data_IF_907166691315
#
_entry.id   IF_907166691315
#
_cell.length_a   1.000
_cell.length_b   1.000
_cell.length_c   1.000
_cell.angle_alpha   90.00
_cell.angle_beta   90.00
_cell.angle_gamma   90.00
#
_symmetry.space_group_name_H-M   'P 1'
#
loop_
_entity.id
_entity.type
_entity.pdbx_description
1 polymer ?
#
# COMPACT_ATOMS: atom_id res chain seq x y z
N UNK A 1 1.65 2.83 36.94
CA UNK A 1 0.42 2.54 37.13
C UNK A 1 -0.54 2.10 35.87
N UNK A 2 -0.11 0.54 36.01
CA UNK A 2 -1.02 0.46 34.82
C UNK A 2 -3.03 0.39 34.73
N UNK A 3 -3.31 1.57 34.07
CA UNK A 3 -4.86 1.67 33.79
C UNK A 3 -5.70 0.66 33.38
N UNK A 4 -6.92 0.14 34.17
CA UNK A 4 -7.72 -1.04 33.31
C UNK A 4 -7.98 -0.67 32.23
N UNK A 5 -7.96 -1.17 31.68
CA UNK A 5 -9.11 -1.46 29.59
C UNK A 5 -10.34 -1.16 30.04
N UNK A 6 -10.84 -0.04 29.29
CA UNK A 6 -12.36 -0.59 29.64
C UNK A 6 -12.97 -2.02 29.03
N UNK A 7 -13.97 -2.52 29.54
CA UNK A 7 -14.92 -3.74 29.59
C UNK A 7 -16.13 -3.41 28.67
N UNK A 8 -16.09 -4.47 27.48
CA UNK A 8 -17.56 -4.12 26.79
C UNK A 8 -18.07 -5.41 26.30
N UNK A 9 -19.32 -5.62 27.07
CA UNK A 9 -20.02 -7.19 26.63
C UNK A 9 -20.44 -6.96 24.78
N UNK A 10 -20.18 -8.02 24.17
CA UNK A 10 -20.46 -8.16 22.81
C UNK A 10 -21.12 -9.74 22.63
N UNK A 11 -22.46 -9.86 22.45
CA UNK A 11 -22.85 -11.30 22.07
C UNK A 11 -22.46 -12.20 23.20
N UNK A 12 -22.78 -11.44 24.19
CA UNK A 12 -22.67 -12.78 25.37
C UNK A 12 -21.41 -12.94 26.13
N UNK A 13 -19.98 -12.41 25.14
CA UNK A 13 -18.30 -12.33 25.34
C UNK A 13 -18.32 -11.14 25.89
N UNK A 14 -17.01 -10.87 26.76
CA UNK A 14 -16.66 -9.77 27.68
C UNK A 14 -15.12 -9.43 26.97
N UNK A 15 -15.18 -8.21 26.74
CA UNK A 15 -13.48 -7.57 25.53
C UNK A 15 -13.20 -6.89 26.40
N UNK A 16 -12.10 -6.29 26.44
CA UNK A 16 -11.35 -5.08 26.89
C UNK A 16 -10.52 -4.38 25.51
N UNK A 17 -11.44 -3.27 25.42
CA UNK A 17 -10.98 -2.26 24.71
C UNK A 17 -9.62 -1.69 24.94
N UNK A 18 -9.00 -2.02 24.03
CA UNK A 18 -7.26 -1.66 23.77
C UNK A 18 -7.11 -0.16 22.83
N UNK A 19 -7.14 0.93 23.39
CA UNK A 19 -6.75 2.43 22.84
C UNK A 19 -5.73 1.92 21.82
N UNK A 20 -4.64 1.56 22.50
CA UNK A 20 -3.36 1.69 21.69
C UNK A 20 -3.63 0.71 20.14
N UNK A 21 -4.23 -0.47 20.14
CA UNK A 21 -3.96 -1.35 19.21
C UNK A 21 -5.23 -0.82 18.49
N UNK A 22 -6.19 -0.15 18.62
CA UNK A 22 -7.44 -0.10 18.35
C UNK A 22 -8.49 -0.82 18.34
N UNK A 23 -8.37 -1.75 19.11
CA UNK A 23 -9.06 -2.99 19.16
C UNK A 23 -9.81 -3.62 20.04
N UNK A 24 -10.79 -4.46 19.93
CA UNK A 24 -11.03 -5.37 21.48
C UNK A 24 -10.63 -6.42 21.30
N UNK A 25 -10.32 -6.84 22.69
CA UNK A 25 -9.44 -8.06 23.08
C UNK A 25 -10.33 -9.15 23.62
N UNK A 26 -10.92 -10.06 23.65
CA UNK A 26 -11.36 -11.16 23.96
C UNK A 26 -10.72 -11.27 25.55
N UNK A 27 -11.47 -11.17 26.23
CA UNK A 27 -10.70 -11.29 27.68
C UNK A 27 -10.41 -12.46 27.80
N UNK A 28 -10.90 -13.63 27.73
CA UNK A 28 -10.65 -15.21 27.98
C UNK A 28 -9.56 -15.11 26.58
N UNK A 29 -9.45 -14.78 25.85
CA UNK A 29 -8.51 -15.31 24.70
C UNK A 29 -8.05 -14.01 24.18
N UNK A 30 -7.30 -13.53 24.88
CA UNK A 30 -6.76 -11.95 23.92
C UNK A 30 -5.84 -11.66 22.95
N UNK A 31 -5.59 -13.23 22.28
CA UNK A 31 -4.64 -13.08 20.78
C UNK A 31 -6.22 -13.22 19.92
N UNK A 32 -7.39 -13.24 20.33
CA UNK A 32 -8.67 -13.03 19.36
C UNK A 32 -8.90 -11.57 19.66
N UNK A 33 -8.51 -11.44 18.44
CA UNK A 33 -9.08 -9.64 18.42
C UNK A 33 -9.25 -9.15 17.64
N UNK A 34 -10.66 -8.24 17.90
CA UNK A 34 -11.75 -7.20 16.25
C UNK A 34 -10.87 -6.15 16.66
N UNK A 35 -10.07 -5.36 14.93
CA UNK A 35 -9.82 -4.61 14.67
C UNK A 35 -11.19 -3.73 14.88
N UNK A 36 -10.92 -2.49 15.07
CA UNK A 36 -12.12 -1.27 15.18
C UNK A 36 -12.35 -0.32 13.55
N UNK A 37 -10.52 -0.83 12.98
CA UNK A 37 -10.48 -0.50 11.79
C UNK A 37 -10.95 -1.76 10.66
N UNK A 38 -11.82 -2.90 11.22
CA UNK A 38 -12.61 -3.66 10.14
C UNK A 38 -14.36 -3.54 10.64
N UNK A 39 -14.76 -2.28 10.97
CA UNK A 39 -16.00 -1.86 11.56
C UNK A 39 -16.14 -0.85 11.03
N UNK A 40 -17.44 -0.30 10.03
CA UNK A 40 -17.88 0.22 9.64
C UNK A 40 -18.27 1.97 11.13
N UNK A 41 -17.64 3.23 11.06
CA UNK A 41 -18.03 4.40 11.25
C UNK A 41 -19.04 5.25 10.74
N UNK A 42 -19.91 4.42 11.92
CA UNK A 42 -21.27 5.60 11.50
C UNK A 42 -21.55 6.97 12.50
N UNK A 43 -20.50 7.40 12.70
CA UNK A 43 -20.37 8.43 13.20
C UNK A 43 -20.39 8.46 15.09
N UNK A 44 -21.83 8.10 15.46
CA UNK A 44 -22.47 7.91 16.63
C UNK A 44 -21.82 6.55 17.23
N UNK A 45 -21.56 5.61 16.89
CA UNK A 45 -21.05 4.35 17.09
C UNK A 45 -20.20 3.95 15.64
N UNK A 46 -19.57 2.24 16.49
CA UNK A 46 -18.75 1.58 15.10
C UNK A 46 -20.07 0.56 14.90
N UNK A 47 -20.23 0.00 13.39
CA UNK A 47 -20.88 -1.32 13.46
C UNK A 47 -20.08 -2.39 12.85
N UNK A 48 -20.32 -3.47 12.85
CA UNK A 48 -20.03 -4.74 11.97
C UNK A 48 -21.00 -5.85 11.91
N UNK A 49 -20.98 -6.74 11.09
CA UNK A 49 -21.40 -7.74 10.79
C UNK A 49 -21.23 -8.90 11.32
N UNK A 50 -21.86 -9.91 12.27
CA UNK A 50 -20.90 -10.70 12.97
C UNK A 50 -21.43 -12.31 12.57
N UNK A 51 -21.28 -12.67 12.26
CA UNK A 51 -21.18 -14.49 11.97
C UNK A 51 -21.44 -15.57 13.17
N UNK A 52 -22.26 -15.98 13.25
CA UNK A 52 -22.82 -16.58 14.74
C UNK A 52 -22.46 -18.01 14.64
N UNK A 53 -22.42 -18.49 13.36
CA UNK A 53 -21.80 -19.82 13.46
C UNK A 53 -19.86 -20.20 13.66
N UNK A 54 -19.06 -19.08 12.89
CA UNK A 54 -18.07 -18.63 13.08
C UNK A 54 -17.33 -18.40 14.29
N UNK A 55 -18.42 -17.18 14.99
CA UNK A 55 -18.30 -16.59 16.31
C UNK A 55 -17.39 -15.58 15.69
N UNK A 56 -17.20 -15.05 14.71
CA UNK A 56 -16.37 -14.08 14.10
C UNK A 56 -17.01 -12.61 13.18
N UNK A 57 -16.17 -11.66 13.03
CA UNK A 57 -16.93 -10.68 12.13
C UNK A 57 -16.84 -10.96 10.73
N UNK A 58 -17.77 -10.69 9.66
CA UNK A 58 -17.69 -10.53 8.48
C UNK A 58 -17.51 -9.61 7.83
N UNK A 59 -15.86 -9.36 7.16
CA UNK A 59 -15.61 -8.62 6.95
C UNK A 59 -16.41 -8.24 5.46
N UNK A 60 -16.68 -8.87 4.85
CA UNK A 60 -17.51 -8.37 3.40
C UNK A 60 -18.87 -8.28 3.68
N UNK A 61 -19.67 -8.56 4.42
CA UNK A 61 -20.78 -8.55 4.10
C UNK A 61 -21.01 -7.39 5.48
N UNK A 62 -19.89 -6.62 6.12
CA UNK A 62 -19.95 -5.28 6.80
C UNK A 62 -19.48 -4.15 6.31
N UNK A 63 -19.10 -4.55 4.94
CA UNK A 63 -19.00 -3.60 3.54
C UNK A 63 -20.25 -3.61 2.66
N UNK A 64 -20.66 -4.85 2.40
CA UNK A 64 -21.70 -4.94 1.25
C UNK A 64 -23.28 -5.13 1.73
N UNK A 65 -23.21 -5.42 3.30
CA UNK A 65 -24.10 -5.74 3.64
C UNK A 65 -24.74 -7.27 3.76
N UNK A 66 -26.02 -7.52 4.70
CA UNK A 66 -26.83 -8.57 4.67
C UNK A 66 -27.11 -8.95 3.44
N UNK A 67 -27.46 -10.10 2.99
CA UNK A 67 -27.88 -10.46 2.01
C UNK A 67 -29.44 -10.73 1.99
N UNK A 68 -30.35 -11.27 1.41
CA UNK A 68 -32.13 -11.43 1.89
C UNK A 68 -32.10 -13.26 2.57
N UNK A 69 -31.00 -13.59 1.53
CA UNK A 69 -30.76 -15.02 1.78
C UNK A 69 -30.55 -15.78 3.59
N UNK A 70 -29.07 -14.75 3.85
CA UNK A 70 -28.84 -14.75 4.76
C UNK A 70 -29.58 -14.55 6.02
N UNK A 71 -30.16 -13.17 5.81
CA UNK A 71 -31.09 -12.49 6.88
C UNK A 71 -32.59 -13.40 7.14
N UNK A 72 -32.93 -14.47 6.43
CA UNK A 72 -34.05 -14.86 6.35
C UNK A 72 -33.44 -16.13 7.43
N UNK A 73 -31.97 -16.87 7.38
CA UNK A 73 -31.37 -17.76 8.12
C UNK A 73 -30.65 -17.53 9.50
N UNK A 74 -31.47 -16.15 9.66
CA UNK A 74 -30.36 -15.09 10.72
C UNK A 74 -29.03 -16.12 10.97
N UNK A 75 -28.28 -16.05 10.06
CA UNK A 75 -26.79 -16.47 10.46
C UNK A 75 -26.21 -15.20 10.91
N UNK A 76 -26.33 -14.19 10.02
CA UNK A 76 -25.71 -12.99 10.29
C UNK A 76 -26.24 -11.97 11.53
N UNK A 77 -25.25 -11.10 12.15
CA UNK A 77 -26.35 -10.01 12.52
C UNK A 77 -25.60 -8.92 13.05
N UNK A 78 -25.80 -7.40 12.67
CA UNK A 78 -25.21 -6.55 13.02
C UNK A 78 -25.03 -5.92 14.59
N UNK A 79 -23.60 -5.98 14.95
CA UNK A 79 -23.31 -5.60 16.31
C UNK A 79 -23.32 -4.38 15.81
N UNK A 80 -23.89 -3.18 17.02
CA UNK A 80 -23.38 -2.10 16.98
C UNK A 80 -22.53 -1.84 18.84
N UNK A 81 -21.27 -1.08 18.68
CA UNK A 81 -20.34 -0.67 19.69
C UNK A 81 -20.30 0.99 19.82
N UNK A 82 -20.05 1.02 20.83
CA UNK A 82 -20.10 3.13 20.99
C UNK A 82 -18.97 3.66 20.18
N UNK A 83 -18.38 4.73 20.61
CA UNK A 83 -17.65 5.11 20.09
C UNK A 83 -16.17 4.95 20.70
N UNK A 84 -15.26 5.29 19.68
CA UNK A 84 -13.56 5.11 21.05
C UNK A 84 -13.93 6.28 22.09
N UNK A 85 -14.53 7.35 21.99
CA UNK A 85 -14.54 8.16 22.72
C UNK A 85 -15.30 8.22 23.83
N UNK A 86 -16.15 7.17 23.58
CA UNK A 86 -17.16 6.89 24.79
C UNK A 86 -16.63 6.07 24.96
N UNK A 87 -16.20 4.75 25.03
CA UNK A 87 -15.55 3.40 25.57
C UNK A 87 -14.13 4.23 26.23
N UNK A 88 -13.57 4.52 25.87
CA UNK A 88 -12.37 5.46 26.26
C UNK A 88 -11.79 6.77 26.22
N UNK A 89 -12.06 7.26 27.06
CA UNK A 89 -12.77 8.75 26.93
C UNK A 89 -11.18 9.32 27.69
N UNK A 90 -10.65 8.38 28.36
CA UNK A 90 -9.26 9.17 29.11
C UNK A 90 -7.85 8.02 28.33
N UNK A 91 -7.75 6.96 27.68
CA UNK A 91 -7.36 6.64 26.48
C UNK A 91 -7.02 7.54 24.99
N UNK A 92 -8.28 8.03 24.38
CA UNK A 92 -8.68 8.85 23.83
C UNK A 92 -7.85 10.29 24.32
N UNK A 93 -7.95 10.84 25.53
CA UNK A 93 -7.18 11.87 25.38
C UNK A 93 -5.85 11.86 25.91
N UNK A 94 -5.19 10.98 26.01
CA UNK A 94 -3.61 10.05 26.77
C UNK A 94 -3.05 9.94 24.85
N UNK A 95 -3.70 9.29 24.12
CA UNK A 95 -3.15 8.63 22.93
C UNK A 95 -3.28 9.93 21.83
N UNK A 96 -4.13 10.24 21.69
CA UNK A 96 -4.60 12.04 20.94
C UNK A 96 -4.42 13.64 21.46
N UNK A 97 -3.89 13.60 22.36
CA UNK A 97 -3.07 14.89 23.21
C UNK A 97 -4.83 15.67 23.20
N UNK A 98 -5.89 15.36 23.33
CA UNK A 98 -7.00 15.77 23.43
C UNK A 98 -7.56 16.05 24.93
N UNK A 99 -8.75 16.83 25.25
CA UNK A 99 -9.08 17.33 26.63
C UNK A 99 -10.49 16.03 26.45
N UNK A 100 -10.90 16.21 27.83
CA UNK A 100 -12.46 15.74 28.24
C UNK A 100 -13.70 16.41 27.84
N UNK A 101 -13.64 17.95 27.28
CA UNK A 101 -14.13 19.17 26.97
C UNK A 101 -13.82 18.11 24.85
N UNK A 102 -13.17 17.94 24.45
CA UNK A 102 -13.25 17.82 23.03
C UNK A 102 -13.64 16.51 22.85
N UNK A 103 -13.56 15.05 24.26
CA UNK A 103 -14.74 13.88 23.47
C UNK A 103 -15.91 14.21 23.26
N UNK A 104 -16.53 15.53 24.15
CA UNK A 104 -18.07 15.61 24.00
C UNK A 104 -18.08 16.57 22.62
N UNK A 105 -17.69 17.20 22.40
CA UNK A 105 -17.99 17.90 21.19
C UNK A 105 -17.34 17.56 20.15
N UNK A 106 -16.61 16.57 19.70
CA UNK A 106 -16.02 16.06 18.52
C UNK A 106 -16.26 14.24 18.38
N UNK A 107 -16.27 14.74 17.23
CA UNK A 107 -16.50 12.77 17.02
C UNK A 107 -14.55 12.36 16.80
N UNK A 108 -14.77 11.08 16.94
CA UNK A 108 -13.75 10.05 16.81
C UNK A 108 -12.61 10.71 15.50
N UNK A 109 -13.48 10.53 14.55
CA UNK A 109 -12.88 11.60 13.30
C UNK A 109 -12.27 12.59 13.44
N UNK A 110 -12.95 13.80 14.09
CA UNK A 110 -12.15 14.98 14.62
C UNK A 110 -11.01 14.94 15.30
N UNK A 111 -10.87 13.79 16.16
CA UNK A 111 -10.00 13.86 17.34
C UNK A 111 -8.45 12.87 16.59
N UNK A 112 -9.21 11.71 15.52
CA UNK A 112 -7.95 10.77 15.58
C UNK A 112 -7.59 11.72 13.75
N UNK A 113 -8.03 12.48 13.34
CA UNK A 113 -7.72 12.84 11.68
C UNK A 113 -7.00 13.78 12.15
N UNK A 114 -6.27 14.29 10.83
CA UNK A 114 -5.39 15.88 10.94
C UNK A 114 -6.33 16.28 10.57
N UNK A 115 -7.66 17.36 10.87
CA UNK A 115 -8.53 18.21 10.19
C UNK A 115 -7.83 18.84 9.46
N UNK A 116 -6.53 19.78 9.46
CA UNK A 116 -6.02 20.55 8.62
C UNK A 116 -5.43 20.02 7.48
N UNK A 117 -4.75 19.10 7.52
CA UNK A 117 -4.55 18.14 6.57
C UNK A 117 -6.28 17.77 5.58
N UNK A 118 -6.80 17.38 6.28
CA UNK A 118 -8.21 16.88 5.52
C UNK A 118 -8.84 18.23 5.14
N UNK A 119 -9.08 19.32 5.39
CA UNK A 119 -9.27 20.67 4.87
C UNK A 119 -8.48 20.84 3.62
N UNK A 120 -7.44 20.95 4.05
CA UNK A 120 -6.38 21.22 2.71
C UNK A 120 -6.49 20.32 1.26
N UNK A 121 -6.60 19.00 1.99
CA UNK A 121 -7.01 18.11 0.74
C UNK A 121 -8.30 18.35 -0.23
N UNK A 122 -9.23 18.99 0.86
CA UNK A 122 -10.91 18.09 0.26
C UNK A 122 -11.14 19.88 0.14
N UNK A 123 -11.01 20.90 1.03
CA UNK A 123 -11.44 22.08 0.61
C UNK A 123 -10.83 23.09 -0.46
N UNK A 124 -9.10 22.95 -0.32
CA UNK A 124 -8.54 23.44 -0.84
C UNK A 124 -8.24 22.90 -2.18
N UNK A 125 -8.13 21.83 -2.41
CA UNK A 125 -7.72 20.89 -3.70
C UNK A 125 -6.24 20.34 -3.65
N UNK A 126 -5.24 20.71 -2.00
CA UNK A 126 -4.22 20.43 -2.05
C UNK A 126 -3.71 18.88 -2.22
N UNK A 127 -3.18 18.73 -3.54
CA UNK A 127 -2.53 17.25 -3.78
C UNK A 127 -1.44 16.50 -2.66
N UNK A 128 -1.34 15.42 -2.29
CA UNK A 128 -0.32 14.62 -1.51
C UNK A 128 1.11 14.61 -2.45
N UNK A 129 1.79 14.94 -1.60
CA UNK A 129 3.22 15.01 -2.75
C UNK A 129 4.18 13.80 -2.09
N UNK A 130 5.03 13.46 -2.69
CA UNK A 130 5.93 13.02 -3.21
C UNK A 130 7.38 12.55 -3.54
N UNK A 131 8.55 13.18 -2.28
CA UNK A 131 9.40 12.74 -2.14
C UNK A 131 10.37 12.05 -3.52
N UNK A 132 11.36 12.13 -4.39
CA UNK A 132 11.26 10.66 -5.51
C UNK A 132 13.32 11.35 -5.34
N UNK A 133 14.31 10.38 -5.11
CA UNK A 133 15.39 11.22 -5.39
C UNK A 133 15.82 12.87 -5.80
N UNK A 134 15.44 13.13 -4.83
CA UNK A 134 15.28 14.36 -4.61
C UNK A 134 14.13 15.76 -5.32
N UNK A 135 13.38 15.05 -6.21
CA UNK A 135 12.70 15.69 -6.56
C UNK A 135 10.91 15.19 -6.36
N UNK A 136 10.04 16.66 -5.75
CA UNK A 136 8.71 16.28 -5.98
C UNK A 136 7.91 16.05 -6.62
N UNK A 137 6.82 15.26 -6.71
CA UNK A 137 5.76 14.70 -7.36
C UNK A 137 4.30 15.20 -6.57
N UNK A 138 2.87 15.70 -7.79
CA UNK A 138 1.83 15.57 -6.82
C UNK A 138 1.40 14.10 -7.36
N UNK A 139 0.54 13.63 -6.24
CA UNK A 139 0.25 12.62 -6.58
C UNK A 139 -1.12 12.63 -7.12
N UNK A 140 -1.19 12.43 -8.45
CA UNK A 140 -2.76 12.78 -9.13
C UNK A 140 -3.63 11.70 -10.06
N UNK A 141 -4.10 11.25 -8.81
CA UNK A 141 -4.70 10.03 -8.78
C UNK A 141 -5.90 10.11 -10.07
N UNK A 142 -6.46 11.27 -10.70
CA UNK A 142 -7.09 11.87 -11.22
C UNK A 142 -6.59 11.51 -12.30
N UNK A 143 -5.25 12.10 -12.82
CA UNK A 143 -4.09 11.71 -13.73
C UNK A 143 -3.51 10.84 -13.81
N UNK A 144 -3.84 9.74 -13.00
CA UNK A 144 -3.81 8.28 -13.38
C UNK A 144 -1.71 8.66 -12.76
N UNK A 145 -1.10 9.39 -12.26
CA UNK A 145 0.09 9.42 -12.31
C UNK A 145 0.82 10.09 -10.87
N UNK A 146 1.97 10.11 -10.35
CA UNK A 146 2.98 11.04 -9.65
C UNK A 146 3.65 11.87 -11.02
N UNK A 147 3.03 13.04 -11.11
CA UNK A 147 2.86 14.22 -11.68
C UNK A 147 4.31 15.12 -11.41
N UNK A 148 5.53 15.37 -12.11
CA UNK A 148 6.19 16.01 -11.54
C UNK A 148 5.92 17.65 -11.34
N UNK A 149 6.15 18.39 -9.72
CA UNK A 149 6.22 19.26 -9.38
C UNK A 149 7.11 20.37 -10.37
N UNK A 150 8.24 20.46 -10.76
CA UNK A 150 8.77 21.50 -11.65
C UNK A 150 9.24 21.12 -12.93
N UNK A 151 8.96 20.06 -13.37
CA UNK A 151 9.25 19.06 -14.91
C UNK A 151 8.07 19.19 -15.61
N UNK A 152 7.51 19.62 -16.26
CA UNK A 152 6.32 19.52 -17.00
C UNK A 152 6.37 19.06 -18.40
N UNK A 153 8.06 18.42 -19.14
CA UNK A 153 7.89 17.88 -20.20
C UNK A 153 8.13 16.31 -19.76
N UNK A 154 8.20 16.32 -18.91
CA UNK A 154 8.24 14.54 -17.90
C UNK A 154 6.75 14.14 -18.29
N UNK A 155 6.54 13.11 -18.61
CA UNK A 155 5.66 12.23 -18.25
C UNK A 155 5.28 12.00 -16.68
N UNK A 156 6.29 12.09 -15.93
CA UNK A 156 5.94 11.38 -14.40
C UNK A 156 6.23 9.75 -14.68
N UNK A 157 5.30 9.12 -13.25
CA UNK A 157 5.45 7.92 -13.07
C UNK A 157 3.98 7.75 -13.38
N UNK A 158 3.26 6.62 -14.11
CA UNK A 158 2.04 6.75 -14.88
C UNK A 158 1.79 5.32 -13.88
N UNK A 159 0.63 5.28 -12.71
CA UNK A 159 0.42 4.16 -11.99
C UNK A 159 -0.11 2.97 -12.83
N UNK A 160 -0.90 3.58 -14.00
CA UNK A 160 -0.99 2.01 -14.48
C UNK A 160 0.37 1.35 -15.76
N UNK A 161 1.53 1.90 -15.59
CA UNK A 161 2.28 1.52 -16.33
C UNK A 161 3.05 0.67 -15.25
N UNK A 162 2.57 1.16 -14.15
CA UNK A 162 4.12 0.38 -13.09
C UNK A 162 2.75 -0.57 -12.31
N UNK A 163 1.72 -0.74 -12.59
CA UNK A 163 0.58 -1.59 -12.16
C UNK A 163 1.43 -2.79 -11.89
N UNK A 164 2.18 -3.89 -12.68
CA UNK A 164 2.64 -5.20 -12.26
C UNK A 164 4.21 -5.28 -11.53
N UNK A 165 4.17 -4.15 -10.40
CA UNK A 165 5.69 -3.60 -9.65
C UNK A 165 4.74 -3.66 -8.25
N UNK A 166 3.74 -4.12 -8.28
CA UNK A 166 2.64 -4.21 -6.63
C UNK A 166 3.61 -4.89 -5.92
N UNK A 167 3.60 -4.69 -5.06
CA UNK A 167 3.24 -6.04 -4.00
C UNK A 167 2.21 -5.61 -2.90
N UNK A 168 1.48 -6.63 -3.17
CA UNK A 168 -0.01 -6.94 -1.84
C UNK A 168 0.12 -6.89 -1.02
N UNK A 169 1.32 -7.81 -0.26
CA UNK A 169 1.76 -7.81 0.98
C UNK A 169 2.04 -6.70 1.60
N UNK A 170 3.05 -5.96 0.83
CA UNK A 170 3.88 -4.51 1.49
C UNK A 170 2.54 -3.28 1.11
N UNK A 171 2.08 -3.76 0.14
CA UNK A 171 0.84 -2.45 -0.64
C UNK A 171 2.30 -1.44 -0.61
N UNK A 172 2.65 -1.88 -1.55
CA UNK A 172 4.13 -0.55 -2.37
C UNK A 172 4.14 -1.52 -3.61
N UNK A 173 4.76 -0.20 -4.47
CA UNK A 173 5.37 -0.23 -5.73
C UNK A 173 6.69 -0.53 -5.56
N UNK A 174 7.90 -1.72 -6.33
CA UNK A 174 9.33 -1.45 -6.27
C UNK A 174 9.36 -1.20 -7.81
N UNK A 175 9.65 -0.09 -8.43
CA UNK A 175 10.08 0.32 -9.44
C UNK A 175 11.47 0.78 -10.02
N UNK A 176 12.21 0.38 -11.72
CA UNK A 176 12.67 1.23 -12.16
C UNK A 176 12.63 2.68 -12.16
N UNK A 177 13.85 3.42 -11.59
CA UNK A 177 13.17 5.02 -11.99
C UNK A 177 14.72 5.54 -12.32
N UNK A 178 14.14 6.25 -13.89
CA UNK A 178 15.63 7.07 -13.99
C UNK A 178 15.14 8.54 -13.27
N UNK A 179 15.96 9.18 -12.67
CA UNK A 179 16.49 10.37 -11.81
C UNK A 179 16.26 11.64 -13.13
N UNK A 180 17.20 11.05 -14.15
CA UNK A 180 17.41 12.20 -15.12
C UNK A 180 16.17 13.21 -16.05
N UNK A 181 15.17 11.54 -16.03
CA UNK A 181 13.92 11.86 -16.84
C UNK A 181 12.44 12.42 -16.04
N UNK A 182 12.96 11.63 -15.00
CA UNK A 182 11.66 11.69 -13.91
C UNK A 182 10.51 10.54 -14.06
N UNK A 183 11.12 10.00 -14.46
CA UNK A 183 10.30 8.54 -15.05
C UNK A 183 10.40 7.53 -15.12
N UNK A 184 9.24 6.55 -14.74
CA UNK A 184 9.41 5.16 -14.95
C UNK A 184 10.04 4.47 -16.24
N UNK A 185 11.16 3.82 -16.21
CA UNK A 185 11.76 3.10 -17.35
C UNK A 185 12.47 1.93 -16.92
N UNK A 186 11.85 0.68 -17.91
CA UNK A 186 12.61 -0.61 -17.66
C UNK A 186 14.42 -0.57 -18.23
N UNK A 187 14.92 -1.46 -17.85
CA UNK A 187 16.10 -2.00 -18.27
C UNK A 187 15.43 -3.07 -19.12
N UNK A 188 16.58 -3.53 -20.07
CA UNK A 188 15.76 -4.96 -21.04
C UNK A 188 16.50 -6.32 -20.28
N UNK A 189 15.25 -6.48 -19.56
CA UNK A 189 15.25 -7.75 -18.67
C UNK A 189 15.62 -8.87 -19.67
N UNK A 190 16.15 -9.02 -20.58
CA UNK A 190 16.40 -10.32 -21.78
C UNK A 190 18.08 -10.78 -22.03
N UNK A 191 18.39 -8.89 -21.92
CA UNK A 191 20.29 -9.28 -22.26
C UNK A 191 20.61 -8.37 -21.20
N UNK A 192 20.02 -8.49 -19.72
CA UNK A 192 20.96 -7.62 -18.50
C UNK A 192 22.04 -8.31 -18.17
N UNK A 193 22.95 -7.95 -17.76
CA UNK A 193 24.29 -8.41 -17.41
C UNK A 193 24.77 -7.45 -16.42
N UNK A 194 24.63 -6.29 -16.09
CA UNK A 194 25.10 -5.70 -15.19
C UNK A 194 23.76 -4.70 -14.59
N UNK A 195 24.11 -4.30 -13.23
CA UNK A 195 23.11 -3.37 -12.57
C UNK A 195 22.92 -1.83 -13.35
N UNK A 196 21.88 -1.46 -13.97
CA UNK A 196 21.62 -0.06 -14.61
C UNK A 196 22.36 1.16 -13.65
N UNK A 197 23.03 1.69 -14.55
CA UNK A 197 24.05 3.03 -14.19
C UNK A 197 23.19 4.57 -14.42
N UNK A 198 22.09 4.13 -14.98
CA UNK A 198 21.47 5.34 -14.93
C UNK A 198 20.14 5.17 -14.44
N UNK A 199 19.75 3.58 -13.39
CA UNK A 199 18.34 3.85 -13.00
C UNK A 199 18.73 3.37 -11.63
N UNK A 200 17.78 3.68 -10.81
CA UNK A 200 17.58 3.27 -9.42
C UNK A 200 16.34 2.45 -9.34
N UNK A 201 16.20 1.89 -8.15
CA UNK A 201 14.81 0.96 -7.55
C UNK A 201 14.49 2.01 -6.63
N UNK A 202 13.27 2.34 -6.60
CA UNK A 202 12.59 3.30 -5.62
C UNK A 202 11.53 2.43 -5.32
N UNK A 203 11.20 2.33 -3.77
CA UNK A 203 9.75 1.68 -3.11
C UNK A 203 8.79 3.31 -2.67
N UNK A 204 7.75 2.95 -2.88
CA UNK A 204 6.97 3.75 -2.68
C UNK A 204 5.25 3.30 -2.42
N UNK A 205 4.70 4.09 -1.72
CA UNK A 205 3.32 2.78 -1.15
C UNK A 205 2.32 2.89 -2.26
N UNK A 206 1.24 2.36 -2.53
CA UNK A 206 0.04 2.64 -3.06
C UNK A 206 -0.55 3.85 -2.97
N UNK A 207 -1.22 3.95 -4.58
CA UNK A 207 -1.92 5.34 -4.73
C UNK A 207 -3.14 5.21 -3.41
N UNK A 208 -3.55 4.70 -2.88
CA UNK A 208 -4.98 4.16 -1.95
C UNK A 208 -4.03 4.71 -0.62
N UNK A 209 -2.64 4.49 -0.43
CA UNK A 209 -1.98 4.75 0.81
C UNK A 209 -1.50 6.49 0.64
N UNK A 210 -0.97 6.94 -0.98
CA UNK A 210 -0.44 8.15 -1.06
C UNK A 210 -1.58 9.03 -0.80
N UNK A 211 -2.57 8.98 -1.40
CA UNK A 211 -3.93 9.75 -1.60
C UNK A 211 -5.15 8.93 -1.24
N UNK A 212 -5.79 8.87 0.28
CA UNK A 212 -6.87 7.89 0.78
C UNK A 212 -8.16 8.72 0.10
N UNK A 213 -8.14 9.83 0.10
CA UNK A 213 -8.98 11.04 -0.69
C UNK A 213 -9.30 10.96 -1.57
N UNK A 214 -8.07 10.90 -2.61
CA UNK A 214 -8.66 10.68 -3.99
C UNK A 214 -9.12 9.36 -4.14
N UNK A 215 -8.44 8.36 -3.89
CA UNK A 215 -8.92 6.92 -4.15
C UNK A 215 -10.65 7.03 -4.08
N UNK A 216 -10.94 7.50 -2.51
CA UNK A 216 -12.15 7.15 -2.34
C UNK A 216 -12.96 7.87 -3.29
N UNK A 217 -12.78 8.90 -3.99
CA UNK A 217 -13.49 9.76 -4.97
C UNK A 217 -13.39 8.85 -6.23
N UNK A 218 -12.16 8.72 -6.78
CA UNK A 218 -12.09 8.10 -7.87
C UNK A 218 -13.16 6.63 -8.11
N UNK A 219 -12.79 6.11 -6.67
CA UNK A 219 -13.98 5.00 -6.69
C UNK A 219 -15.35 4.99 -5.74
N UNK A 220 -15.67 6.01 -5.90
CA UNK A 220 -16.99 6.58 -5.58
C UNK A 220 -17.09 5.98 -3.72
N UNK A 221 -16.02 5.89 -2.81
CA UNK A 221 -16.47 5.56 -1.56
C UNK A 221 -16.67 6.67 -0.71
N UNK A 222 -17.47 6.55 0.48
CA UNK A 222 -17.47 7.86 1.37
C UNK A 222 -16.01 8.70 1.48
N UNK A 223 -15.58 9.73 1.58
CA UNK A 223 -14.39 10.55 1.57
C UNK A 223 -13.87 10.51 2.96
N UNK A 224 -14.21 10.56 4.23
CA UNK A 224 -13.63 9.99 5.23
C UNK A 224 -13.23 8.56 5.13
N UNK A 225 -13.61 7.46 4.53
CA UNK A 225 -13.65 6.31 4.88
C UNK A 225 -11.95 5.78 4.79
N UNK A 226 -11.80 4.89 5.87
CA UNK A 226 -10.21 4.33 6.12
C UNK A 226 -9.07 5.42 6.51
N UNK A 227 -9.58 6.84 7.20
CA UNK A 227 -8.77 8.14 7.55
C UNK A 227 -8.11 7.79 8.79
N UNK A 228 -9.53 7.51 9.79
CA UNK A 228 -9.69 7.26 10.79
C UNK A 228 -8.18 5.76 11.65
N UNK A 229 -8.11 4.75 10.50
CA UNK A 229 -7.66 3.55 10.31
C UNK A 229 -5.80 3.94 10.31
N UNK A 230 -5.51 5.03 9.33
CA UNK A 230 -3.91 5.54 8.72
C UNK A 230 -4.73 7.20 8.76
N UNK A 231 -3.54 7.64 9.63
CA UNK A 231 -3.37 8.93 10.04
C UNK A 231 -3.20 9.87 8.62
N UNK A 232 -3.83 10.73 8.24
CA UNK A 232 -3.89 11.07 6.94
C UNK A 232 -2.81 12.03 6.90
N UNK A 233 -1.78 11.77 5.78
CA UNK A 233 -0.64 12.43 5.54
C UNK A 233 -0.88 13.54 4.23
N UNK A 234 -0.14 14.61 3.64
CA UNK A 234 0.02 14.91 2.15
C UNK A 234 1.43 14.69 2.13
N UNK A 235 2.29 13.98 2.82
CA UNK A 235 3.87 14.32 2.71
C UNK A 235 4.57 13.07 2.60
N UNK A 236 5.03 13.11 1.70
CA UNK A 236 5.67 11.36 1.69
C UNK A 236 7.38 11.51 1.07
N UNK A 237 8.25 10.11 1.30
CA UNK A 237 9.16 9.85 0.66
C UNK A 237 9.42 8.73 0.23
N UNK A 238 9.61 8.27 -0.90
CA UNK A 238 10.29 7.32 -1.78
C UNK A 238 11.29 6.60 -1.35
N UNK A 239 11.63 5.33 -0.78
CA UNK A 239 12.99 4.89 -0.31
C UNK A 239 13.91 4.62 -1.67
N UNK A 240 14.88 4.64 -1.76
CA UNK A 240 15.60 3.98 -2.59
C UNK A 240 15.87 2.69 -2.51
N UNK A 241 16.42 1.80 -3.42
CA UNK A 241 16.43 0.01 -2.82
C UNK A 241 17.45 -0.03 -3.49
N UNK A 242 18.45 -0.68 -2.92
CA UNK A 242 19.85 -1.19 -3.29
C UNK A 242 19.71 -2.09 -4.71
N UNK A 243 19.91 -2.48 -5.76
CA UNK A 243 19.52 -3.32 -7.28
C UNK A 243 20.02 -4.64 -6.47
N UNK A 244 21.08 -4.97 -5.70
CA UNK A 244 21.47 -6.14 -5.20
C UNK A 244 20.08 -6.53 -4.28
N UNK A 245 19.48 -5.72 -3.56
CA UNK A 245 18.45 -6.34 -2.82
C UNK A 245 16.87 -7.12 -3.88
N UNK A 246 17.54 -6.57 -5.10
CA UNK A 246 15.92 -6.80 -5.88
C UNK A 246 16.28 -8.43 -6.58
N UNK A 247 15.03 -8.28 -7.08
CA UNK A 247 14.98 -9.41 -7.94
C UNK A 247 16.03 -9.61 -9.37
N UNK A 248 16.68 -8.33 -9.61
CA UNK A 248 17.62 -8.36 -10.70
C UNK A 248 19.05 -8.76 -10.29
N UNK A 249 19.28 -8.97 -9.32
CA UNK A 249 20.59 -10.08 -8.56
C UNK A 249 20.67 -10.84 -9.54
N UNK A 250 19.23 -12.04 -9.36
CA UNK A 250 19.43 -13.17 -9.93
C UNK A 250 19.21 -12.96 -11.13
N UNK A 251 18.23 -12.37 -11.71
CA UNK A 251 18.02 -12.15 -13.32
C UNK A 251 19.82 -11.79 -13.86
N UNK A 252 20.24 -11.16 -13.45
CA UNK A 252 21.63 -10.81 -14.12
C UNK A 252 22.40 -12.19 -14.16
N UNK A 253 22.61 -12.64 -13.03
CA UNK A 253 23.03 -14.03 -13.22
C UNK A 253 22.82 -15.43 -13.88
N UNK A 254 21.70 -15.28 -14.13
CA UNK A 254 20.61 -15.82 -15.66
C UNK A 254 21.34 -15.58 -16.75
N UNK A 255 21.21 -14.30 -16.95
CA UNK A 255 21.32 -14.08 -18.14
C UNK A 255 23.42 -14.03 -18.46
N UNK A 256 24.14 -13.72 -17.88
CA UNK A 256 25.83 -14.07 -17.48
C UNK A 256 25.88 -15.41 -17.93
N UNK A 257 25.03 -16.39 -17.23
CA UNK A 257 24.96 -18.03 -17.92
C UNK A 257 24.60 -18.26 -19.20
N UNK A 258 23.71 -17.89 -19.49
CA UNK A 258 22.61 -17.86 -20.81
C UNK A 258 23.78 -17.53 -22.08
N UNK A 259 24.21 -16.24 -21.57
CA UNK A 259 24.97 -15.74 -22.64
C UNK A 259 26.63 -16.51 -22.47
N UNK A 260 27.37 -17.04 -21.68
CA UNK A 260 28.56 -17.96 -21.62
C UNK A 260 27.87 -19.33 -22.49
N UNK A 261 26.92 -19.90 -21.94
CA UNK A 261 26.17 -21.12 -23.03
C UNK A 261 26.27 -21.13 -24.45
N UNK A 262 25.47 -19.43 -24.82
CA UNK A 262 25.65 -19.33 -26.12
C UNK A 262 26.80 -18.96 -27.08
N UNK A 263 27.86 -18.56 -26.25
CA UNK A 263 29.20 -18.11 -26.90
C UNK A 263 29.96 -19.72 -27.12
N UNK A 264 29.76 -20.89 -25.97
CA UNK A 264 30.26 -22.04 -26.19
C UNK A 264 30.06 -22.96 -27.15
N UNK A 265 28.68 -22.78 -27.30
CA UNK A 265 27.83 -23.55 -28.55
C UNK A 265 28.33 -23.09 -29.64
N UNK A 266 28.80 -21.39 -29.88
CA UNK A 266 28.80 -20.62 -31.17
C UNK A 266 29.89 -21.22 -31.73
N UNK A 267 31.38 -21.33 -30.76
CA UNK A 267 32.70 -22.09 -30.72
C UNK A 267 32.69 -23.30 -31.42
N UNK A 268 31.86 -24.05 -30.59
CA UNK A 268 32.12 -25.69 -31.26
C UNK A 268 31.56 -25.67 -32.33
N UNK A 269 30.78 -24.77 -33.23
CA UNK A 269 30.20 -24.46 -34.63
C UNK A 269 30.94 -23.54 -35.73
N UNK A 270 31.74 -23.47 -35.21
CA UNK A 270 32.91 -22.50 -36.44
C UNK A 270 33.51 -23.80 -37.23
N UNK A 271 32.79 -24.02 -38.38
CA UNK A 271 33.54 -24.99 -39.19
C UNK A 271 35.12 -24.95 -39.37
N UNK A 272 35.96 -25.20 -39.31
CA UNK A 272 37.70 -25.37 -39.53
C UNK A 272 37.67 -24.80 -40.54
N UNK A 273 38.95 -23.74 -40.90
CA UNK A 273 39.30 -23.16 -42.00
C UNK A 273 39.81 -24.12 -42.65
N UNK A 274 38.89 -24.37 -44.47
CA UNK A 274 39.50 -24.76 -45.38
C UNK A 274 40.65 -24.65 -45.87
N UNK A 275 41.87 -25.61 -45.54
CA UNK A 275 43.40 -25.61 -45.73
C UNK A 275 43.72 -25.46 -47.15
N UNK A 276 44.51 -24.39 -47.52
CA UNK A 276 44.92 -23.99 -48.73
C UNK A 276 45.54 -25.04 -49.24
N UNK A 277 45.29 -25.52 -50.33
CA UNK A 277 45.77 -26.42 -51.56
C UNK A 277 46.09 -25.48 -52.27
N UNK A 278 47.65 -25.46 -52.05
CA UNK A 278 48.76 -24.46 -53.09
C UNK A 278 48.60 -25.11 -54.18
N UNK A 279 48.11 -24.78 -55.91
CA UNK A 279 48.44 -25.07 -57.39
C UNK A 279 49.99 -25.80 -56.98
N UNK A 280 50.34 -26.75 -57.17
CA UNK A 280 51.36 -27.19 -58.00
C UNK A 280 51.70 -27.10 -59.78
N UNK A 281 52.43 -25.86 -60.06
CA UNK A 281 52.73 -25.17 -61.11
C UNK A 281 53.26 -26.53 -61.89
N UNK A 282 52.96 -26.05 -63.46
CA UNK A 282 53.10 -27.33 -64.45
C UNK A 282 54.67 -26.28 -65.15
N UNK A 283 55.32 -27.36 -65.14
CA UNK A 283 56.79 -27.06 -65.95
C UNK A 283 56.27 -27.27 -67.29
N UNK A 284 57.05 -26.61 -68.26
CA UNK A 284 56.83 -26.52 -69.65
C UNK A 284 57.48 -27.68 -70.09
#
# INVERSE_FOLDING_TARGET
MERELPEIEIMGKQYMFDIDQIALLEKDRPERKLLLEDMKDCRTHYEFVYDKYSRNPDQSKTADGIDAIDMERQTFTTVKIPRIADMDPLGMCRKYNCSLNDIHQKTDFEIMVDQKAFDLRTAKGLLPTIKIAGHIFYVDLRMDKLRPKDDFLSNGIVFSDVSTYYDDDKRTYMIPYNPKTHQFQEPDYNIITEFPKDLIAIEFPSERLLDRIGWNRKYGFDIRHGLVKQNLKLQFAAKNIPWNETFLSDLIKINRRLEKNRKETAEKHQPDQPQQIMPKGRKM
#
